data_IF_721308315612
#
_entry.id   IF_721308315612
#
_cell.length_a   1.000
_cell.length_b   1.000
_cell.length_c   1.000
_cell.angle_alpha   90.00
_cell.angle_beta   90.00
_cell.angle_gamma   90.00
#
_symmetry.space_group_name_H-M   'P 1'
#
loop_
_entity.id
_entity.type
_entity.pdbx_description
1 polymer ?
#
# COMPACT_ATOMS: atom_id res chain seq x y z
N UNK A 1 30.38 68.32 31.32
CA UNK A 1 30.26 66.53 31.57
C UNK A 1 28.93 65.74 31.34
N UNK A 2 28.49 65.73 30.43
CA UNK A 2 28.05 65.09 29.17
C UNK A 2 27.89 63.41 29.49
N UNK A 3 26.73 63.01 29.54
CA UNK A 3 26.43 61.34 29.42
C UNK A 3 26.19 61.26 30.82
N UNK A 4 24.38 61.37 31.12
CA UNK A 4 24.14 61.02 32.14
C UNK A 4 22.53 60.89 31.98
N UNK A 5 22.30 60.62 30.39
CA UNK A 5 20.81 60.98 29.96
C UNK A 5 20.65 59.47 29.12
N UNK A 6 21.06 58.31 29.58
CA UNK A 6 20.81 56.97 28.48
C UNK A 6 20.77 55.39 29.54
N UNK A 7 20.13 56.25 31.04
CA UNK A 7 19.37 55.54 31.82
C UNK A 7 18.07 55.55 32.16
N UNK A 8 17.02 55.65 31.88
CA UNK A 8 16.03 55.22 31.70
C UNK A 8 15.21 54.84 30.83
N UNK A 9 15.48 53.68 29.61
CA UNK A 9 14.44 53.62 28.38
C UNK A 9 14.86 52.23 27.85
N UNK A 10 15.16 50.96 28.57
CA UNK A 10 15.39 50.13 28.09
C UNK A 10 15.09 48.93 29.57
N UNK A 11 13.67 49.09 29.45
CA UNK A 11 12.70 48.35 30.97
C UNK A 11 12.02 47.91 30.42
N UNK A 12 11.08 47.77 29.70
CA UNK A 12 9.78 47.59 29.30
C UNK A 12 9.90 46.90 28.12
N UNK A 13 10.67 45.40 27.94
CA UNK A 13 9.75 44.64 26.90
C UNK A 13 9.89 43.22 27.29
N UNK A 14 10.10 42.63 28.62
CA UNK A 14 9.87 41.69 29.44
C UNK A 14 8.48 41.52 30.01
N UNK A 15 7.58 41.90 29.64
CA UNK A 15 5.95 41.52 30.53
C UNK A 15 4.74 41.55 29.30
N UNK A 16 4.71 40.89 28.35
CA UNK A 16 3.41 40.04 27.69
C UNK A 16 3.69 39.00 27.12
N UNK A 17 3.68 38.01 27.40
CA UNK A 17 2.76 36.73 26.70
C UNK A 17 3.32 35.55 27.15
N UNK A 18 2.26 35.14 28.40
CA UNK A 18 2.31 33.53 28.98
C UNK A 18 1.63 32.86 27.87
N UNK A 19 2.02 31.75 27.65
CA UNK A 19 0.47 30.33 27.32
C UNK A 19 -0.38 30.88 25.83
N UNK A 20 0.34 30.52 24.88
CA UNK A 20 -0.98 30.22 23.79
C UNK A 20 -0.04 28.40 23.73
N UNK A 21 -1.15 27.76 23.78
CA UNK A 21 -0.80 26.16 23.30
C UNK A 21 -1.09 26.31 21.70
N UNK A 22 0.95 25.90 21.20
CA UNK A 22 0.35 26.20 19.94
C UNK A 22 -0.26 24.94 19.84
N UNK A 23 -1.76 24.78 18.98
CA UNK A 23 -2.12 24.10 18.24
C UNK A 23 -1.11 23.73 17.19
N UNK A 24 -0.26 22.44 16.84
CA UNK A 24 -0.10 22.03 15.61
C UNK A 24 -0.27 22.60 14.38
N UNK A 25 -0.10 22.97 13.52
CA UNK A 25 -0.46 23.13 12.34
C UNK A 25 -1.13 22.22 11.41
N UNK A 26 -2.53 22.70 11.58
CA UNK A 26 -3.61 21.66 10.54
C UNK A 26 -2.57 21.28 9.33
N UNK A 27 -1.95 20.32 9.08
CA UNK A 27 -1.49 19.85 7.66
C UNK A 27 -2.15 20.04 6.69
N UNK A 28 -1.87 21.54 5.54
CA UNK A 28 -2.26 21.83 4.62
C UNK A 28 -1.80 20.75 3.83
N UNK A 29 -2.14 19.48 3.14
CA UNK A 29 -2.11 18.70 2.64
C UNK A 29 -2.07 19.87 1.27
N UNK A 30 -1.15 19.89 1.18
CA UNK A 30 -0.81 21.04 -0.82
C UNK A 30 -0.57 19.55 -1.70
N UNK A 31 -1.72 19.86 -2.91
CA UNK A 31 -1.74 19.01 -3.92
C UNK A 31 -0.38 18.67 -4.59
N UNK A 32 0.05 17.37 -4.13
CA UNK A 32 1.13 16.86 -4.92
C UNK A 32 1.06 17.00 -6.41
N UNK A 33 2.14 17.21 -6.97
CA UNK A 33 2.05 17.65 -8.03
C UNK A 33 2.05 16.45 -9.15
N UNK A 34 1.86 16.16 -10.34
CA UNK A 34 1.71 14.44 -10.99
C UNK A 34 2.99 14.16 -10.92
N UNK A 35 2.67 13.44 -10.47
CA UNK A 35 4.01 11.98 -10.68
C UNK A 35 4.66 11.51 -9.27
N UNK A 36 4.08 11.91 -7.91
CA UNK A 36 4.91 11.61 -6.98
C UNK A 36 4.01 10.31 -6.44
N UNK A 37 4.20 8.86 -6.44
CA UNK A 37 3.93 8.36 -5.73
C UNK A 37 3.64 8.55 -4.12
N UNK A 38 2.14 8.68 -3.27
CA UNK A 38 2.20 8.92 -2.25
C UNK A 38 3.05 8.12 -1.23
N UNK A 39 3.04 7.99 -0.04
CA UNK A 39 3.27 6.93 0.42
C UNK A 39 2.29 6.59 0.98
N UNK A 40 1.61 4.98 1.24
CA UNK A 40 0.73 4.49 0.99
C UNK A 40 0.74 4.39 3.13
N UNK A 41 0.31 5.00 3.38
CA UNK A 41 -0.08 5.04 5.00
C UNK A 41 -1.17 3.94 5.44
N UNK A 42 -0.77 3.14 6.26
CA UNK A 42 -1.29 2.31 7.00
C UNK A 42 -2.77 2.68 6.98
N UNK A 43 -4.02 1.88 6.23
CA UNK A 43 -5.34 2.74 6.34
C UNK A 43 -6.06 1.43 6.99
N UNK A 44 -6.92 1.80 8.33
CA UNK A 44 -8.10 1.01 8.76
C UNK A 44 -8.97 1.24 7.80
N UNK A 45 -9.36 -0.48 7.23
CA UNK A 45 -10.48 -0.06 6.37
C UNK A 45 -11.78 -0.67 6.64
N UNK A 46 -12.73 -0.31 6.72
CA UNK A 46 -13.97 -1.21 7.57
C UNK A 46 -14.20 -2.33 6.58
N UNK A 47 -13.77 -3.58 6.15
CA UNK A 47 -14.22 -4.70 5.44
C UNK A 47 -15.78 -5.04 5.23
N UNK A 48 -16.06 -4.62 5.87
CA UNK A 48 -18.07 -5.32 5.68
C UNK A 48 -18.04 -4.17 4.10
N UNK A 49 -17.98 -3.15 4.91
CA UNK A 49 -18.32 -1.66 4.30
C UNK A 49 -17.93 -1.67 2.57
N UNK A 50 -16.34 -2.52 1.90
CA UNK A 50 -15.75 -2.77 1.00
C UNK A 50 -16.92 -3.27 0.03
N UNK A 51 -17.18 -2.55 -1.08
CA UNK A 51 -17.50 -3.02 -2.51
C UNK A 51 -16.52 -3.81 -3.21
N UNK A 52 -17.28 -5.09 -3.23
CA UNK A 52 -15.96 -6.02 -4.03
C UNK A 52 -16.54 -6.14 -5.88
N UNK A 53 -15.68 -6.00 -6.50
CA UNK A 53 -15.63 -5.97 -8.15
C UNK A 53 -15.29 -6.86 -8.53
N UNK A 54 -15.60 -7.47 -9.32
CA UNK A 54 -15.48 -7.99 -10.51
C UNK A 54 -14.47 -8.33 -11.31
N UNK A 55 -13.34 -8.77 -11.77
CA UNK A 55 -11.98 -8.75 -12.73
C UNK A 55 -12.38 -8.62 -14.04
N UNK A 56 -12.18 -8.14 -14.95
CA UNK A 56 -12.71 -8.38 -16.52
C UNK A 56 -11.20 -8.81 -17.05
N UNK A 57 -11.30 -10.17 -17.97
CA UNK A 57 -10.43 -10.40 -19.15
C UNK A 57 -10.00 -12.09 -18.61
N UNK A 58 -10.06 -13.09 -19.72
CA UNK A 58 -9.14 -14.29 -19.14
C UNK A 58 -8.02 -14.50 -18.02
N UNK A 59 -7.03 -13.84 -18.34
CA UNK A 59 -5.85 -14.08 -17.28
C UNK A 59 -6.30 -13.16 -15.98
N UNK A 60 -7.28 -12.15 -16.01
CA UNK A 60 -7.34 -11.62 -14.62
C UNK A 60 -8.51 -12.24 -13.92
N UNK A 61 -9.57 -13.10 -14.42
CA UNK A 61 -10.49 -14.10 -14.34
C UNK A 61 -9.84 -15.13 -12.93
N UNK A 62 -8.46 -15.65 -13.51
CA UNK A 62 -7.96 -17.14 -13.73
C UNK A 62 -7.29 -16.55 -12.56
N UNK A 63 -6.59 -15.58 -12.47
CA UNK A 63 -5.69 -15.09 -11.40
C UNK A 63 -6.70 -15.04 -10.26
N UNK A 64 -7.34 -14.25 -10.09
CA UNK A 64 -8.50 -13.76 -9.06
C UNK A 64 -9.00 -15.01 -8.33
N UNK A 65 -9.49 -15.79 -9.56
CA UNK A 65 -10.22 -16.82 -9.09
C UNK A 65 -9.26 -18.27 -7.66
N UNK A 66 -7.53 -17.86 -8.36
CA UNK A 66 -6.86 -18.56 -7.34
C UNK A 66 -6.03 -17.75 -6.43
N UNK A 67 -5.91 -16.10 -6.44
CA UNK A 67 -4.96 -15.13 -5.61
C UNK A 67 -6.38 -15.07 -4.27
N UNK A 68 -7.58 -14.96 -4.61
CA UNK A 68 -8.52 -14.73 -3.95
C UNK A 68 -8.45 -15.29 -2.52
N UNK A 69 -9.03 -16.91 -2.67
CA UNK A 69 -9.49 -17.80 -1.51
C UNK A 69 -7.70 -18.26 -0.94
N UNK A 70 -6.54 -17.84 -1.43
CA UNK A 70 -5.32 -17.69 -0.69
C UNK A 70 -5.30 -16.81 0.30
N UNK A 71 -6.01 -15.55 -0.61
CA UNK A 71 -5.44 -14.48 0.65
C UNK A 71 -6.44 -14.62 1.88
N UNK A 72 -7.64 -14.96 1.62
CA UNK A 72 -8.51 -15.11 2.58
C UNK A 72 -8.45 -16.13 3.71
N UNK A 73 -7.38 -16.85 3.29
CA UNK A 73 -7.03 -18.27 4.06
C UNK A 73 -6.03 -17.63 4.99
N UNK A 74 -5.21 -16.92 4.42
CA UNK A 74 -4.32 -16.40 5.61
C UNK A 74 -4.77 -15.15 6.23
N UNK A 75 -5.48 -14.15 5.23
CA UNK A 75 -6.03 -12.58 6.12
C UNK A 75 -7.31 -13.13 6.75
N UNK A 76 -8.24 -14.33 6.86
CA UNK A 76 -9.25 -14.15 6.94
C UNK A 76 -10.54 -13.84 6.13
N UNK A 77 -9.63 -13.15 5.51
CA UNK A 77 -11.40 -12.52 4.16
C UNK A 77 -10.47 -11.70 3.33
N UNK A 78 -10.73 -11.95 1.98
CA UNK A 78 -10.14 -10.82 1.14
C UNK A 78 -11.08 -10.09 -0.14
N UNK A 79 -11.19 -9.15 -0.29
CA UNK A 79 -12.12 -8.58 -1.72
C UNK A 79 -11.52 -7.62 -2.73
N UNK A 80 -12.02 -7.77 -3.57
CA UNK A 80 -11.26 -7.11 -4.74
C UNK A 80 -11.83 -5.65 -4.46
N UNK A 81 -10.86 -4.78 -4.46
CA UNK A 81 -11.65 -3.55 -4.09
C UNK A 81 -11.35 -2.29 -5.40
N UNK A 82 -10.18 -3.13 -6.09
CA UNK A 82 -9.34 -1.98 -7.33
C UNK A 82 -9.06 -3.08 -8.20
N UNK A 83 -9.15 -2.77 -9.62
CA UNK A 83 -8.70 -3.51 -11.04
C UNK A 83 -8.45 -2.39 -11.84
N UNK A 84 -7.40 -2.88 -13.02
CA UNK A 84 -7.07 -2.18 -13.94
C UNK A 84 -6.62 -3.01 -14.52
N UNK A 85 -6.71 -2.89 -15.97
CA UNK A 85 -5.51 -3.87 -17.33
C UNK A 85 -4.64 -2.98 -17.77
N UNK A 86 -3.24 -3.29 -17.49
CA UNK A 86 -2.40 -2.85 -17.39
C UNK A 86 -1.80 -3.25 -19.43
N UNK A 87 -2.09 -2.34 -19.89
CA UNK A 87 -1.48 -2.14 -21.67
C UNK A 87 -0.72 -1.03 -21.78
N UNK A 88 0.30 -1.82 -22.46
CA UNK A 88 1.31 -0.72 -22.79
C UNK A 88 2.76 -0.49 -22.66
N UNK A 89 3.79 -1.26 -22.73
CA UNK A 89 4.92 -1.51 -22.90
C UNK A 89 5.32 -2.85 -23.78
N UNK A 90 4.99 -3.44 -23.50
CA UNK A 90 5.47 -4.87 -23.51
C UNK A 90 4.37 -5.78 -24.58
N UNK A 91 3.94 -6.13 -25.27
CA UNK A 91 3.04 -6.68 -26.06
C UNK A 91 2.23 -8.08 -25.73
N UNK A 92 2.74 -8.09 -24.21
CA UNK A 92 2.42 -9.36 -22.82
C UNK A 92 1.31 -8.20 -22.08
N UNK A 93 -0.03 -8.60 -22.53
CA UNK A 93 -1.16 -7.63 -21.10
C UNK A 93 -0.86 -8.13 -20.07
N UNK A 94 -1.36 -7.33 -18.77
CA UNK A 94 -1.16 -7.55 -17.36
C UNK A 94 -2.59 -6.83 -16.84
N UNK A 95 -2.34 -6.96 -15.97
CA UNK A 95 -3.34 -6.83 -15.12
C UNK A 95 -3.24 -7.05 -13.36
N UNK A 96 -3.51 -5.67 -12.60
CA UNK A 96 -3.47 -5.20 -11.14
C UNK A 96 -4.40 -5.27 -10.60
N UNK A 97 -4.52 -5.53 -9.44
CA UNK A 97 -5.32 -6.09 -8.34
C UNK A 97 -5.22 -5.16 -7.11
N UNK A 98 -5.91 -4.58 -6.36
CA UNK A 98 -5.80 -4.22 -5.01
C UNK A 98 -7.14 -4.64 -3.98
N UNK A 99 -6.64 -5.86 -3.44
CA UNK A 99 -7.70 -6.38 -2.59
C UNK A 99 -7.41 -5.94 -1.47
N UNK A 100 -8.77 -5.65 -0.30
CA UNK A 100 -8.84 -5.29 0.73
C UNK A 100 -8.69 -6.80 1.80
N UNK A 101 -8.05 -6.74 3.14
CA UNK A 101 -7.82 -7.76 3.48
C UNK A 101 -8.97 -7.53 5.14
N UNK A 102 -9.42 -8.35 5.64
CA UNK A 102 -10.52 -8.44 6.75
C UNK A 102 -9.39 -7.93 8.06
N UNK A 103 -8.56 -8.29 8.14
CA UNK A 103 -7.37 -7.86 8.90
C UNK A 103 -5.60 -7.32 8.39
N UNK A 104 -5.45 -6.36 9.64
CA UNK A 104 -4.22 -6.05 8.87
C UNK A 104 -2.88 -6.91 8.75
N UNK A 105 -2.14 -6.48 7.66
CA UNK A 105 -1.17 -7.64 7.77
C UNK A 105 0.28 -7.73 8.37
N UNK A 106 1.15 -8.49 8.66
CA UNK A 106 1.91 -8.56 9.52
C UNK A 106 3.35 -9.63 8.79
N UNK A 107 4.41 -9.10 9.17
CA UNK A 107 5.93 -9.70 8.89
C UNK A 107 5.69 -11.34 8.86
N UNK A 108 5.42 -11.98 9.88
CA UNK A 108 4.39 -13.35 9.76
C UNK A 108 3.42 -13.76 8.58
N UNK A 109 2.61 -13.39 7.83
CA UNK A 109 1.84 -13.50 7.01
C UNK A 109 2.84 -14.28 5.85
N UNK A 110 4.10 -14.01 5.55
CA UNK A 110 4.48 -13.86 4.48
C UNK A 110 5.00 -15.59 3.30
N UNK A 111 5.20 -16.29 4.45
CA UNK A 111 5.56 -17.72 4.68
C UNK A 111 3.70 -18.42 4.49
N UNK A 112 2.64 -18.40 5.23
CA UNK A 112 1.26 -18.50 5.10
C UNK A 112 1.06 -18.24 3.73
N UNK A 113 1.34 -17.07 3.46
CA UNK A 113 0.85 -16.22 1.82
C UNK A 113 1.65 -17.40 0.76
N UNK A 114 2.84 -17.71 0.77
CA UNK A 114 3.60 -18.74 -0.21
C UNK A 114 3.30 -19.35 -0.35
N UNK A 115 2.68 -20.41 1.18
CA UNK A 115 2.25 -21.75 1.42
C UNK A 115 1.06 -21.78 0.63
N UNK A 116 -0.09 -20.68 0.46
CA UNK A 116 -1.68 -20.68 -0.32
C UNK A 116 -1.19 -20.83 -1.47
N UNK A 117 -0.48 -19.70 -1.95
CA UNK A 117 -0.40 -19.63 -3.19
C UNK A 117 0.35 -20.84 -4.06
N UNK A 118 1.26 -21.66 -3.72
CA UNK A 118 1.73 -22.86 -3.79
C UNK A 118 0.74 -23.66 -4.25
N UNK A 119 -0.19 -24.37 -3.09
CA UNK A 119 -1.48 -24.75 -3.49
C UNK A 119 -1.91 -24.60 -4.49
N UNK A 120 -1.96 -23.37 -5.27
CA UNK A 120 -2.62 -23.10 -6.20
C UNK A 120 -1.85 -23.41 -7.39
N UNK A 121 -0.38 -23.54 -7.08
CA UNK A 121 -0.16 -24.19 -8.62
C UNK A 121 0.75 -22.75 -8.50
N UNK A 122 1.31 -21.56 -7.63
CA UNK A 122 2.29 -20.76 -8.22
C UNK A 122 3.84 -21.26 -7.54
N UNK A 123 4.44 -20.81 -8.38
CA UNK A 123 6.13 -21.38 -7.85
C UNK A 123 7.17 -19.65 -7.48
N UNK A 124 7.18 -19.63 -6.56
CA UNK A 124 8.16 -18.84 -5.77
C UNK A 124 9.40 -18.60 -6.68
N UNK A 125 9.87 -17.60 -6.88
CA UNK A 125 11.06 -17.53 -7.07
C UNK A 125 11.85 -16.39 -6.56
N UNK A 126 11.24 -14.85 -6.56
CA UNK A 126 12.00 -14.55 -5.33
C UNK A 126 11.04 -13.41 -4.67
N UNK A 127 11.83 -13.34 -3.47
CA UNK A 127 11.56 -11.89 -2.45
C UNK A 127 12.66 -10.84 -2.41
N UNK A 128 12.18 -9.73 -2.72
CA UNK A 128 12.54 -8.16 -2.55
C UNK A 128 12.26 -7.29 -1.72
N UNK A 129 11.90 -8.16 -0.82
CA UNK A 129 11.26 -7.61 0.56
C UNK A 129 12.06 -6.02 0.99
N UNK A 130 11.64 -5.21 1.72
CA UNK A 130 12.05 -3.90 2.40
C UNK A 130 11.63 -3.38 3.62
N UNK A 131 11.88 -3.85 4.62
CA UNK A 131 11.95 -2.87 6.17
C UNK A 131 10.23 -3.09 6.08
N UNK A 132 9.06 -2.52 5.89
CA UNK A 132 7.95 -2.64 6.38
C UNK A 132 7.16 -3.29 4.79
N UNK A 133 7.88 -2.98 3.43
CA UNK A 133 7.46 -3.41 2.35
C UNK A 133 7.78 -4.83 2.22
N UNK A 134 6.94 -6.07 1.82
CA UNK A 134 6.90 -7.27 1.11
C UNK A 134 6.63 -7.77 -0.35
N UNK A 135 7.79 -7.82 -1.03
CA UNK A 135 7.58 -7.85 -2.40
C UNK A 135 7.73 -9.04 -2.93
N UNK A 136 6.86 -9.79 -3.11
CA UNK A 136 6.92 -11.44 -3.63
C UNK A 136 6.72 -11.81 -4.88
N UNK A 137 7.52 -12.59 -5.71
CA UNK A 137 7.37 -12.68 -7.32
C UNK A 137 7.03 -14.52 -7.68
N UNK A 138 6.02 -14.23 -8.02
CA UNK A 138 5.59 -16.26 -8.26
C UNK A 138 5.63 -16.16 -9.65
N UNK A 139 5.37 -17.51 -10.73
CA UNK A 139 5.78 -18.51 -11.65
C UNK A 139 3.96 -19.04 -11.38
N UNK A 140 3.20 -18.84 -12.50
CA UNK A 140 2.26 -19.86 -12.91
C UNK A 140 1.67 -20.30 -14.25
N UNK A 141 2.18 -21.83 -14.81
CA UNK A 141 1.54 -21.62 -16.09
C UNK A 141 0.53 -21.86 -16.14
N UNK A 142 -0.69 -21.18 -17.57
CA UNK A 142 -1.88 -21.38 -17.67
C UNK A 142 -2.28 -21.28 -18.77
N UNK A 143 -2.40 -22.74 -19.31
CA UNK A 143 -2.08 -23.14 -20.92
C UNK A 143 -0.92 -23.28 -21.27
N UNK A 144 -0.72 -22.55 -22.10
CA UNK A 144 0.28 -22.19 -23.27
C UNK A 144 1.18 -21.46 -22.66
N UNK A 145 0.97 -20.42 -21.95
CA UNK A 145 1.67 -19.21 -21.69
C UNK A 145 2.09 -19.45 -20.11
N UNK A 146 2.75 -18.76 -19.50
CA UNK A 146 3.11 -18.42 -18.04
C UNK A 146 2.60 -16.99 -17.87
N UNK A 147 2.25 -17.29 -16.60
CA UNK A 147 1.92 -15.94 -15.75
C UNK A 147 3.13 -15.86 -14.85
N UNK A 148 3.69 -14.05 -14.85
CA UNK A 148 4.33 -13.87 -13.71
C UNK A 148 3.18 -12.76 -12.92
N UNK A 149 3.34 -13.35 -11.46
CA UNK A 149 2.69 -12.82 -10.25
C UNK A 149 3.75 -12.16 -9.23
N UNK A 150 3.25 -10.74 -8.95
CA UNK A 150 3.85 -9.71 -8.37
C UNK A 150 3.21 -9.52 -6.69
N UNK A 151 3.47 -10.08 -5.66
CA UNK A 151 2.52 -9.45 -4.69
C UNK A 151 3.79 -8.39 -3.78
N UNK A 152 2.77 -7.33 -3.60
CA UNK A 152 2.85 -5.92 -2.58
C UNK A 152 2.21 -6.03 -1.41
N UNK A 153 3.39 -6.52 0.00
CA UNK A 153 2.75 -6.68 0.84
C UNK A 153 2.71 -5.29 2.13
N UNK A 154 2.16 -4.28 2.31
CA UNK A 154 2.64 -3.75 3.11
C UNK A 154 2.08 -3.85 4.43
N UNK A 155 3.14 -4.14 5.58
CA UNK A 155 3.02 -4.63 7.08
C UNK A 155 2.02 -3.78 7.84
N UNK A 156 0.90 -4.11 8.49
CA UNK A 156 -0.21 -3.34 9.19
C UNK A 156 -0.82 -2.48 8.68
N UNK A 157 -0.96 -3.05 7.27
CA UNK A 157 -1.63 -2.16 6.15
C UNK A 157 -2.85 -3.55 5.74
N UNK A 158 -4.62 -3.14 5.77
CA UNK A 158 -5.23 -3.98 5.03
C UNK A 158 -5.55 -3.55 3.24
N UNK A 159 -4.56 -4.00 2.80
CA UNK A 159 -4.27 -3.68 1.08
C UNK A 159 -3.35 -4.08 0.61
N UNK A 160 -3.76 -5.30 0.21
CA UNK A 160 -2.67 -5.77 -0.59
C UNK A 160 -2.66 -5.79 -2.65
N UNK A 161 -1.84 -5.76 -3.07
CA UNK A 161 -1.13 -5.02 -4.42
C UNK A 161 -0.62 -6.46 -4.85
N UNK A 162 -1.35 -6.63 -6.20
CA UNK A 162 -1.22 -7.84 -6.78
C UNK A 162 -1.20 -7.17 -8.54
N UNK A 163 -0.05 -8.14 -9.06
CA UNK A 163 0.28 -7.47 -10.58
C UNK A 163 0.69 -8.95 -11.17
N UNK A 164 0.04 -9.40 -12.56
CA UNK A 164 0.16 -10.11 -12.98
C UNK A 164 0.35 -9.94 -14.14
N UNK A 165 1.31 -10.85 -15.01
CA UNK A 165 1.52 -10.22 -16.74
C UNK A 165 1.69 -11.86 -17.01
N UNK A 166 1.18 -11.82 -18.16
CA UNK A 166 1.36 -12.95 -18.94
C UNK A 166 2.90 -12.73 -19.90
N UNK A 167 3.40 -14.06 -19.75
CA UNK A 167 4.59 -14.27 -20.73
C UNK A 167 4.78 -15.43 -21.79
#
# INVERSE_FOLDING_TARGET
MRLYYVLFLGLLLVATAGCGRQKPPESQVQPSGPGMAMPIQPSSIDFEKVQEIAPTGKLAEAVHEDVQPALAAVFGGAKLSGFFTMGGQMDAGGSHFVYALKRRSKAEDVEPLKKELAEKGFRFKADVSREQLKTLSFEKVMGEKACALTVGLTVDDQRIGIAAFEQ
#
